data_IF_427653920943
#
_entry.id   IF_427653920943
#
_cell.length_a   1.000
_cell.length_b   1.000
_cell.length_c   1.000
_cell.angle_alpha   90.00
_cell.angle_beta   90.00
_cell.angle_gamma   90.00
#
_symmetry.space_group_name_H-M   'P 1'
#
loop_
_entity.id
_entity.type
_entity.pdbx_description
1 polymer ?
#
# COMPACT_ATOMS: atom_id res chain seq x y z
N UNK A 1 -20.71 -9.58 -17.39
CA UNK A 1 -20.36 -8.27 -16.97
C UNK A 1 -19.47 -7.41 -17.38
N UNK A 2 -19.27 -5.81 -17.95
CA UNK A 2 -18.66 -5.37 -18.39
C UNK A 2 -18.43 -4.16 -16.86
N UNK A 3 -17.01 -3.97 -17.01
CA UNK A 3 -16.20 -3.42 -15.84
C UNK A 3 -15.58 -2.27 -16.61
N UNK A 4 -15.54 -0.79 -16.19
CA UNK A 4 -14.88 0.06 -16.46
C UNK A 4 -13.69 0.42 -15.64
N UNK A 5 -12.49 0.29 -15.44
CA UNK A 5 -11.73 1.20 -14.59
C UNK A 5 -11.03 2.27 -15.22
N UNK A 6 -10.83 3.24 -14.03
CA UNK A 6 -9.85 5.03 -14.57
C UNK A 6 -8.62 4.85 -13.93
N UNK A 7 -7.67 4.48 -14.08
CA UNK A 7 -6.05 4.38 -13.35
C UNK A 7 -5.28 5.46 -13.71
N UNK A 8 -4.35 5.90 -12.93
CA UNK A 8 -3.27 6.56 -13.46
C UNK A 8 -2.23 5.84 -14.15
N UNK A 9 -1.42 4.87 -13.68
CA UNK A 9 -0.36 4.44 -14.09
C UNK A 9 -0.80 2.78 -13.49
N UNK A 10 -0.22 1.39 -14.19
CA UNK A 10 -0.26 0.41 -14.17
C UNK A 10 0.85 -0.45 -13.47
N UNK A 11 0.34 0.50 -11.72
CA UNK A 11 1.25 -0.24 -10.58
C UNK A 11 1.55 -1.84 -10.80
N UNK A 12 2.41 -2.22 -10.32
CA UNK A 12 2.41 -3.69 -10.19
C UNK A 12 1.28 -4.51 -9.29
N UNK A 13 1.09 -4.43 -8.14
CA UNK A 13 -0.15 -4.55 -7.72
C UNK A 13 -1.27 -4.17 -8.26
N UNK A 14 -1.55 -3.04 -9.16
CA UNK A 14 -2.90 -2.64 -9.20
C UNK A 14 -3.32 -3.99 -10.45
N UNK A 15 -2.11 -4.19 -11.04
CA UNK A 15 -2.01 -5.04 -12.40
C UNK A 15 -2.39 -6.42 -11.99
N UNK A 16 -1.69 -7.32 -10.63
CA UNK A 16 -2.11 -8.14 -10.60
C UNK A 16 -3.47 -8.12 -9.90
N UNK A 17 -4.24 -7.37 -9.33
CA UNK A 17 -5.06 -7.42 -8.99
C UNK A 17 -6.38 -7.16 -10.22
N UNK A 18 -6.11 -5.99 -11.02
CA UNK A 18 -6.62 -6.43 -12.37
C UNK A 18 -6.73 -7.66 -12.94
N UNK A 19 -5.60 -7.99 -12.94
CA UNK A 19 -5.61 -9.79 -13.56
C UNK A 19 -6.30 -10.49 -12.90
N UNK A 20 -6.32 -11.01 -11.89
CA UNK A 20 -7.38 -11.05 -10.56
C UNK A 20 -8.82 -10.82 -11.14
N UNK A 21 -9.22 -10.06 -10.98
CA UNK A 21 -10.58 -9.22 -10.98
C UNK A 21 -10.73 -9.44 -12.57
N UNK A 22 -10.58 -9.52 -13.35
CA UNK A 22 -10.53 -9.71 -15.14
C UNK A 22 -10.81 -11.21 -15.24
N UNK A 23 -10.63 -12.02 -14.07
CA UNK A 23 -11.04 -13.86 -14.26
C UNK A 23 -12.39 -13.89 -14.26
N UNK A 24 -13.06 -12.77 -13.72
CA UNK A 24 -14.52 -13.15 -13.34
C UNK A 24 -15.61 -12.01 -14.24
N UNK A 25 -14.74 -11.12 -14.75
CA UNK A 25 -15.99 -9.99 -15.33
C UNK A 25 -14.85 -9.61 -16.67
N UNK A 26 -15.96 -9.58 -18.15
CA UNK A 26 -15.06 -8.29 -18.73
C UNK A 26 -14.69 -6.93 -18.58
N UNK A 27 -13.02 -6.56 -18.38
CA UNK A 27 -12.20 -5.84 -17.38
C UNK A 27 -11.98 -5.17 -18.52
N UNK A 28 -11.93 -3.73 -18.64
CA UNK A 28 -11.23 -3.32 -19.50
C UNK A 28 -10.46 -1.89 -18.35
N UNK A 29 -9.25 -1.59 -18.39
CA UNK A 29 -8.97 -0.47 -17.35
C UNK A 29 -8.20 0.54 -18.43
N UNK A 30 -8.36 1.77 -18.14
CA UNK A 30 -8.06 3.07 -18.98
C UNK A 30 -6.79 3.42 -18.20
N UNK A 31 -5.43 3.66 -18.46
CA UNK A 31 -4.03 4.12 -17.98
C UNK A 31 -4.23 5.35 -18.59
N UNK A 32 -3.93 6.64 -17.65
CA UNK A 32 -3.38 7.94 -18.05
C UNK A 32 -2.18 7.93 -18.71
N UNK A 33 -1.17 7.19 -18.26
CA UNK A 33 0.63 7.52 -18.58
C UNK A 33 0.52 5.71 -18.33
N UNK A 34 1.94 5.00 -19.07
CA UNK A 34 2.06 4.11 -19.14
C UNK A 34 3.35 3.50 -18.26
N UNK A 35 4.01 4.44 -17.36
CA UNK A 35 4.87 4.51 -16.37
C UNK A 35 4.89 5.88 -15.50
N UNK A 36 5.66 5.75 -14.09
CA UNK A 36 5.61 7.13 -13.21
C UNK A 36 7.68 7.06 -13.69
N UNK A 37 7.65 7.92 -13.87
CA UNK A 37 8.60 9.02 -13.68
C UNK A 37 9.53 8.52 -12.32
N UNK A 38 9.39 8.35 -11.26
CA UNK A 38 10.19 8.52 -9.86
C UNK A 38 9.76 7.12 -9.48
N UNK A 39 9.62 6.29 -10.21
CA UNK A 39 9.92 4.67 -9.69
C UNK A 39 10.58 3.99 -10.82
N UNK A 40 11.35 3.09 -9.98
CA UNK A 40 12.06 1.66 -11.05
C UNK A 40 11.45 1.50 -12.37
N UNK A 41 12.34 0.53 -13.42
CA UNK A 41 12.16 0.51 -14.63
C UNK A 41 11.61 -0.88 -14.38
N UNK A 42 12.07 -1.81 -13.85
CA UNK A 42 10.98 -2.86 -12.60
C UNK A 42 9.66 -2.59 -12.94
N UNK A 43 9.08 -1.22 -12.83
CA UNK A 43 7.26 -1.53 -12.93
C UNK A 43 6.89 -1.41 -13.75
N UNK A 44 7.89 -1.02 -15.01
CA UNK A 44 7.07 -1.36 -16.64
C UNK A 44 7.28 -2.76 -16.97
N UNK A 45 7.16 -3.74 -16.43
CA UNK A 45 7.60 -5.07 -16.56
C UNK A 45 5.67 -6.08 -16.18
N UNK A 46 4.89 -5.44 -16.64
CA UNK A 46 3.81 -5.84 -16.63
C UNK A 46 3.10 -6.65 -17.72
N UNK A 47 1.71 -7.39 -17.42
CA UNK A 47 1.15 -8.37 -18.39
C UNK A 47 -0.24 -8.19 -18.53
N UNK A 48 -1.00 -7.78 -19.18
CA UNK A 48 -2.49 -7.69 -19.01
C UNK A 48 -3.11 -8.87 -19.71
N UNK A 49 -2.94 -10.29 -18.45
CA UNK A 49 -3.82 -11.15 -18.76
C UNK A 49 -5.24 -11.48 -19.29
N UNK A 50 -5.82 -11.44 -17.80
CA UNK A 50 -7.41 -11.38 -18.06
C UNK A 50 -7.99 -9.77 -17.78
N UNK A 51 -7.62 -8.78 -18.60
CA UNK A 51 -7.80 -7.45 -18.60
C UNK A 51 -7.29 -6.53 -19.81
N UNK A 52 -8.66 -5.79 -20.48
CA UNK A 52 -7.81 -5.09 -21.75
C UNK A 52 -7.22 -3.58 -20.98
N UNK A 53 -6.24 -3.46 -20.86
CA UNK A 53 -5.39 -2.11 -20.67
C UNK A 53 -5.40 -1.12 -21.85
N UNK A 54 -5.76 0.13 -21.88
CA UNK A 54 -5.87 0.96 -22.97
C UNK A 54 -5.01 1.72 -22.19
N UNK A 55 -3.67 2.92 -22.82
CA UNK A 55 -3.07 3.68 -22.48
C UNK A 55 -3.71 4.64 -23.32
N UNK A 56 -4.12 5.66 -22.77
CA UNK A 56 -4.78 6.97 -23.13
C UNK A 56 -3.92 7.85 -23.66
N UNK A 57 -4.96 8.58 -25.14
CA UNK A 57 -3.47 9.75 -25.76
C UNK A 57 -3.91 11.17 -25.36
N UNK A 58 -2.08 11.32 -24.45
CA UNK A 58 -2.42 12.53 -23.58
C UNK A 58 -1.45 13.49 -23.38
N UNK A 59 -0.68 14.54 -23.24
CA UNK A 59 -0.02 15.19 -22.02
C UNK A 59 0.40 14.52 -21.04
N UNK A 60 1.64 14.14 -20.57
CA UNK A 60 1.96 13.72 -18.77
C UNK A 60 2.11 15.49 -18.18
N UNK A 61 1.81 15.40 -17.06
CA UNK A 61 1.65 16.78 -16.44
C UNK A 61 2.40 16.84 -15.06
N UNK A 62 2.98 15.62 -14.69
CA UNK A 62 3.67 14.84 -13.40
C UNK A 62 3.97 13.50 -13.68
N UNK A 63 4.65 13.12 -13.00
CA UNK A 63 5.35 11.90 -12.75
C UNK A 63 4.10 10.70 -12.83
N UNK A 64 2.66 10.80 -12.13
CA UNK A 64 1.84 9.56 -12.59
C UNK A 64 0.95 9.83 -13.01
N UNK A 65 0.78 11.16 -13.80
CA UNK A 65 -0.68 11.50 -14.34
C UNK A 65 -0.62 12.69 -15.62
N UNK A 66 -1.44 12.22 -16.13
CA UNK A 66 -1.33 13.05 -17.69
C UNK A 66 -2.93 13.40 -17.65
N UNK A 67 -3.32 14.90 -18.94
CA UNK A 67 -3.91 15.20 -19.51
C UNK A 67 -4.79 14.36 -20.67
N UNK A 68 -5.59 13.73 -20.52
CA UNK A 68 -5.90 12.91 -21.64
C UNK A 68 -7.57 13.25 -21.86
N UNK A 69 -7.52 14.37 -23.11
CA UNK A 69 -8.94 15.06 -23.32
C UNK A 69 -9.76 14.20 -24.36
N UNK A 70 -8.94 12.86 -24.59
CA UNK A 70 -10.06 11.60 -25.49
C UNK A 70 -10.49 10.96 -24.54
N UNK A 71 -10.78 10.90 -22.97
CA UNK A 71 -11.29 10.12 -21.93
C UNK A 71 -12.90 9.70 -22.30
N UNK A 72 -13.72 10.66 -22.55
CA UNK A 72 -15.29 10.82 -22.31
C UNK A 72 -15.92 10.12 -23.88
N UNK A 73 -14.79 9.56 -24.88
CA UNK A 73 -15.02 8.73 -25.98
C UNK A 73 -15.04 7.36 -25.21
N UNK A 74 -14.50 7.18 -24.30
CA UNK A 74 -14.82 5.45 -24.04
C UNK A 74 -16.26 5.64 -23.01
N UNK A 75 -16.59 6.79 -22.28
CA UNK A 75 -17.64 6.88 -20.95
C UNK A 75 -18.88 7.06 -21.96
N UNK A 76 -19.54 5.71 -22.60
CA UNK A 76 -20.82 5.91 -23.45
C UNK A 76 -21.40 4.94 -22.30
N UNK A 77 -22.95 5.45 -22.13
CA UNK A 77 -24.28 4.67 -21.41
C UNK A 77 -24.43 3.42 -21.84
N UNK A 78 -24.76 2.55 -21.39
CA UNK A 78 -24.98 0.76 -21.50
C UNK A 78 -23.96 0.55 -22.22
N UNK A 79 -22.72 0.91 -22.47
CA UNK A 79 -21.09 0.20 -22.81
C UNK A 79 -20.65 -0.57 -21.28
N UNK A 80 -21.06 -0.33 -20.15
CA UNK A 80 -20.56 -0.48 -18.81
C UNK A 80 -21.39 -0.76 -17.94
N UNK A 81 -21.59 -1.88 -17.11
CA UNK A 81 -22.15 -2.43 -16.17
C UNK A 81 -21.59 -1.54 -14.81
N UNK A 82 -20.41 -1.23 -14.73
CA UNK A 82 -20.11 -0.35 -14.07
C UNK A 82 -18.64 0.33 -14.46
N UNK A 83 -18.75 1.83 -14.00
CA UNK A 83 -17.39 2.37 -13.86
C UNK A 83 -17.08 3.07 -12.30
N UNK A 84 -15.61 2.57 -12.46
CA UNK A 84 -14.63 2.91 -11.48
C UNK A 84 -13.71 4.13 -11.62
N UNK A 85 -13.84 4.85 -11.01
CA UNK A 85 -12.78 5.69 -11.01
C UNK A 85 -11.63 5.99 -9.48
N UNK A 86 -10.21 5.74 -9.92
CA UNK A 86 -9.32 5.37 -9.02
C UNK A 86 -8.50 6.80 -8.72
N UNK A 87 -8.77 7.74 -9.62
CA UNK A 87 -7.87 8.89 -9.53
C UNK A 87 -8.60 10.24 -9.05
N UNK A 88 -8.26 11.17 -7.94
CA UNK A 88 -9.17 12.01 -7.48
C UNK A 88 -8.52 13.53 -8.01
N UNK A 89 -7.71 13.69 -8.30
CA UNK A 89 -6.95 15.39 -8.92
C UNK A 89 -6.03 14.90 -10.08
N UNK A 90 -6.54 14.25 -11.25
CA UNK A 90 -5.67 14.30 -12.02
C UNK A 90 -6.74 15.23 -13.14
N UNK A 91 -6.92 16.45 -14.35
CA UNK A 91 -7.34 16.71 -15.18
C UNK A 91 -8.05 15.49 -15.70
N UNK A 92 -7.39 14.68 -16.25
CA UNK A 92 -8.35 13.48 -17.11
C UNK A 92 -9.46 12.69 -16.28
N UNK A 93 -9.47 12.58 -14.79
CA UNK A 93 -10.21 12.47 -14.37
C UNK A 93 -11.62 12.77 -13.48
N UNK A 94 -11.19 14.44 -14.26
CA UNK A 94 -11.98 15.80 -13.24
C UNK A 94 -12.78 15.68 -15.09
N UNK A 95 -12.07 15.21 -15.83
CA UNK A 95 -12.77 15.74 -16.94
C UNK A 95 -13.81 14.25 -17.27
N UNK A 96 -13.23 13.24 -16.66
CA UNK A 96 -13.88 11.72 -16.97
C UNK A 96 -15.35 11.76 -15.73
N UNK A 97 -15.06 12.53 -15.17
CA UNK A 97 -16.12 12.55 -13.90
C UNK A 97 -17.28 13.46 -14.36
N UNK A 98 -16.86 15.06 -15.16
CA UNK A 98 -17.41 15.08 -15.54
C UNK A 98 -18.72 15.00 -16.99
N UNK A 99 -18.09 13.81 -17.66
CA UNK A 99 -18.35 12.96 -18.93
C UNK A 99 -19.54 12.58 -18.47
N UNK A 100 -19.00 11.85 -16.97
CA UNK A 100 -20.14 10.72 -16.82
C UNK A 100 -21.05 11.37 -15.99
N UNK A 101 -20.99 12.76 -15.37
CA UNK A 101 -22.22 13.35 -14.88
C UNK A 101 -23.16 13.77 -15.57
N UNK A 102 -22.49 14.23 -16.94
CA UNK A 102 -23.42 15.08 -18.13
C UNK A 102 -24.09 13.93 -19.17
N UNK A 103 -23.71 12.86 -18.81
CA UNK A 103 -24.05 11.63 -19.78
C UNK A 103 -25.23 10.69 -18.95
N UNK A 104 -25.22 11.22 -17.25
CA UNK A 104 -25.82 10.69 -16.63
C UNK A 104 -25.34 8.62 -15.79
N UNK A 105 -24.01 8.76 -16.31
CA UNK A 105 -23.54 7.19 -16.26
C UNK A 105 -23.70 7.40 -14.52
N UNK A 106 -23.86 6.26 -13.92
CA UNK A 106 -23.47 6.62 -12.67
C UNK A 106 -22.17 5.73 -12.42
N UNK A 107 -21.05 5.94 -11.04
CA UNK A 107 -19.72 5.46 -11.20
C UNK A 107 -19.23 5.21 -9.80
N UNK A 108 -18.44 4.61 -9.47
CA UNK A 108 -17.92 4.13 -8.01
C UNK A 108 -16.92 4.83 -7.98
N UNK A 109 -16.42 5.65 -7.04
CA UNK A 109 -15.24 5.96 -6.34
C UNK A 109 -13.93 4.81 -5.90
N UNK A 110 -12.86 4.57 -5.95
CA UNK A 110 -12.20 3.89 -5.60
C UNK A 110 -10.64 4.73 -4.66
N UNK A 111 -9.89 4.61 -3.69
CA UNK A 111 -8.91 4.88 -3.51
C UNK A 111 -7.83 4.06 -2.61
N UNK A 112 -6.77 4.17 -2.82
CA UNK A 112 -5.63 3.77 -1.78
C UNK A 112 -5.67 3.97 -0.61
N UNK A 113 -6.30 5.23 -0.27
CA UNK A 113 -6.57 5.51 1.42
C UNK A 113 -6.03 6.91 1.58
N UNK A 114 -6.23 7.53 2.57
CA UNK A 114 -5.98 9.03 2.56
C UNK A 114 -6.36 9.75 3.93
N UNK A 115 -5.55 10.45 4.91
CA UNK A 115 -5.68 11.52 5.89
C UNK A 115 -6.64 12.69 5.71
N UNK A 116 -7.82 12.85 6.02
CA UNK A 116 -8.59 14.02 5.92
C UNK A 116 -7.96 15.00 6.58
N UNK A 117 -7.52 15.65 5.38
CA UNK A 117 -6.69 17.30 5.45
C UNK A 117 -7.89 18.57 5.68
N UNK A 118 -7.30 19.71 5.02
CA UNK A 118 -8.03 20.91 4.86
C UNK A 118 -9.28 20.62 4.00
N UNK A 119 -10.68 20.86 4.34
CA UNK A 119 -11.48 20.60 3.70
C UNK A 119 -11.99 21.64 2.84
N UNK A 120 -11.09 22.91 2.86
CA UNK A 120 -11.73 24.04 2.36
C UNK A 120 -10.34 24.04 1.40
N UNK A 121 -10.76 25.56 0.11
CA UNK A 121 -9.71 25.30 -1.19
C UNK A 121 -10.63 24.79 -2.42
N UNK A 122 -9.37 25.06 -3.15
CA UNK A 122 -9.67 24.14 -4.32
C UNK A 122 -9.44 23.19 -4.96
N UNK A 123 -8.28 22.49 -3.47
CA UNK A 123 -7.84 21.14 -3.76
C UNK A 123 -9.34 19.95 -2.98
N UNK A 124 -9.71 20.73 -1.94
CA UNK A 124 -10.58 19.49 -1.18
C UNK A 124 -12.56 20.70 -1.52
N UNK A 125 -12.65 21.25 -2.91
CA UNK A 125 -13.58 21.60 -3.76
C UNK A 125 -13.87 20.48 -4.93
N UNK A 126 -12.42 20.17 -5.44
CA UNK A 126 -11.92 19.19 -6.73
C UNK A 126 -12.47 17.48 -5.83
N UNK A 127 -11.93 17.42 -4.47
CA UNK A 127 -12.05 16.26 -4.05
C UNK A 127 -14.13 15.68 -3.89
N UNK A 128 -14.31 16.90 -3.08
CA UNK A 128 -15.52 16.94 -3.37
C UNK A 128 -16.24 16.28 -4.38
N UNK A 129 -16.11 16.88 -5.64
CA UNK A 129 -16.43 17.21 -6.64
C UNK A 129 -16.55 15.90 -6.99
N UNK A 130 -15.59 14.81 -7.23
CA UNK A 130 -15.40 13.37 -7.04
C UNK A 130 -15.95 13.05 -6.41
N UNK A 131 -15.50 12.83 -5.01
CA UNK A 131 -16.01 11.66 -3.99
C UNK A 131 -18.11 11.91 -3.99
N UNK A 132 -18.25 12.53 -3.62
CA UNK A 132 -19.54 13.22 -3.35
C UNK A 132 -20.58 12.89 -4.49
N UNK A 133 -19.97 12.67 -5.55
CA UNK A 133 -21.12 12.35 -6.93
C UNK A 133 -20.92 10.72 -7.28
N UNK A 134 -20.08 10.46 -6.54
CA UNK A 134 -19.77 8.54 -6.49
C UNK A 134 -20.93 8.19 -6.17
N UNK A 135 -21.57 6.77 -6.81
CA UNK A 135 -22.54 6.08 -6.44
C UNK A 135 -22.64 5.14 -5.16
N UNK A 136 -20.93 4.70 -5.03
CA UNK A 136 -20.24 3.72 -3.72
C UNK A 136 -19.05 4.79 -3.67
N UNK A 137 -18.37 4.46 -2.76
CA UNK A 137 -16.93 4.37 -2.76
C UNK A 137 -16.13 3.50 -1.80
N UNK A 138 -14.88 2.87 -2.86
CA UNK A 138 -14.44 1.71 -2.22
C UNK A 138 -13.59 2.15 -1.33
N UNK A 139 -13.61 1.79 0.06
CA UNK A 139 -13.02 2.13 1.00
C UNK A 139 -11.46 0.67 1.77
N UNK A 140 -10.53 1.30 2.02
CA UNK A 140 -9.43 0.68 2.56
C UNK A 140 -9.45 0.31 4.17
N UNK A 141 -10.76 1.84 4.58
CA UNK A 141 -9.39 1.59 6.00
C UNK A 141 -11.24 2.03 7.02
N UNK A 142 -11.26 2.66 7.95
CA UNK A 142 -11.97 2.98 9.09
C UNK A 142 -11.49 4.77 8.61
N UNK A 143 -10.25 4.90 8.53
CA UNK A 143 -9.41 6.30 8.13
C UNK A 143 -9.86 6.93 7.09
N UNK A 144 -9.94 6.04 6.12
CA UNK A 144 -10.76 6.47 4.75
C UNK A 144 -12.15 6.66 4.55
N UNK A 145 -12.52 6.07 5.48
CA UNK A 145 -13.61 6.12 5.47
C UNK A 145 -14.54 7.86 5.83
N UNK A 146 -13.32 8.02 6.58
CA UNK A 146 -13.49 9.53 7.47
C UNK A 146 -12.80 10.44 6.25
N UNK A 147 -12.06 10.23 5.80
CA UNK A 147 -11.42 10.54 4.19
C UNK A 147 -12.73 10.88 3.31
N UNK A 148 -13.32 10.28 2.92
CA UNK A 148 -14.63 9.98 2.35
C UNK A 148 -15.72 10.63 2.90
N UNK A 149 -15.86 11.11 3.93
CA UNK A 149 -17.16 11.49 4.52
C UNK A 149 -16.88 12.79 4.49
N UNK A 150 -15.70 12.98 4.72
CA UNK A 150 -15.14 14.60 4.96
C UNK A 150 -14.90 15.73 3.33
N UNK A 151 -15.24 14.54 2.67
CA UNK A 151 -15.12 15.31 1.27
C UNK A 151 -16.46 14.64 0.36
N UNK A 152 -17.41 14.56 1.16
CA UNK A 152 -19.47 14.17 1.16
C UNK A 152 -19.64 13.09 0.50
N UNK A 153 -18.78 11.60 0.93
CA UNK A 153 -19.40 10.80 0.78
C UNK A 153 -20.73 10.49 1.25
N UNK A 154 -21.32 9.75 1.61
CA UNK A 154 -22.45 9.14 2.78
C UNK A 154 -22.38 7.84 3.12
N UNK A 155 -22.29 7.54 4.68
CA UNK A 155 -21.42 6.87 5.22
C UNK A 155 -22.13 5.25 4.69
N UNK A 156 -23.33 5.22 4.16
CA UNK A 156 -24.35 4.19 3.51
C UNK A 156 -23.52 3.82 2.25
N UNK A 157 -22.74 4.63 1.56
CA UNK A 157 -22.33 4.38 0.23
C UNK A 157 -21.05 4.02 0.49
N UNK A 158 -20.05 3.59 1.55
CA UNK A 158 -18.92 3.08 1.86
C UNK A 158 -18.75 1.95 1.58
N UNK A 159 -18.09 1.26 0.96
CA UNK A 159 -17.58 -0.46 1.03
C UNK A 159 -16.36 -0.51 0.81
N UNK A 160 -16.15 -1.42 2.60
CA UNK A 160 -14.87 -2.13 2.84
C UNK A 160 -14.50 -2.68 1.92
N UNK A 161 -13.23 -2.89 1.37
CA UNK A 161 -12.24 -3.94 1.10
C UNK A 161 -11.08 -4.33 1.67
N UNK A 162 -10.53 -5.73 1.29
CA UNK A 162 -9.20 -5.78 2.13
C UNK A 162 -8.16 -5.44 0.94
N UNK A 163 -7.58 -3.98 1.08
CA UNK A 163 -6.54 -3.52 0.05
C UNK A 163 -5.30 -3.93 0.66
N UNK A 164 -4.49 -5.10 -1.02
CA UNK A 164 -3.43 -5.21 -0.39
C UNK A 164 -2.42 -5.16 -2.11
N UNK A 165 -1.26 -5.90 -1.93
CA UNK A 165 -0.39 -6.49 -2.73
C UNK A 165 -0.13 -8.13 -2.81
N UNK A 166 -0.53 -8.47 -1.76
CA UNK A 166 -0.15 -9.79 -1.65
C UNK A 166 -1.26 -11.01 -2.17
N UNK A 167 -0.68 -12.04 -3.22
CA UNK A 167 -0.84 -12.49 -3.22
C UNK A 167 -1.10 -13.98 -2.63
N UNK A 168 -2.23 -14.58 -2.22
CA UNK A 168 -2.57 -16.01 -1.65
C UNK A 168 -1.24 -17.24 -1.49
N UNK A 169 -0.64 -16.97 -2.60
CA UNK A 169 0.29 -17.98 -2.87
C UNK A 169 1.60 -17.22 -1.94
N UNK A 170 1.85 -15.84 -1.53
CA UNK A 170 2.86 -15.49 -0.97
C UNK A 170 2.51 -15.76 0.59
N UNK A 171 1.63 -15.66 1.07
CA UNK A 171 1.15 -16.21 2.44
C UNK A 171 1.94 -17.32 2.48
N UNK A 172 2.46 -17.46 4.25
CA UNK A 172 3.19 -18.72 4.97
C UNK A 172 1.77 -18.92 5.92
N UNK A 173 1.78 -20.45 5.52
CA UNK A 173 0.59 -21.12 6.50
C UNK A 173 1.32 -21.18 7.75
N UNK A 174 1.84 -20.67 8.45
CA UNK A 174 2.37 -20.67 9.54
C UNK A 174 4.11 -19.96 9.97
N UNK A 175 4.26 -19.32 11.12
CA UNK A 175 5.59 -19.49 11.59
C UNK A 175 6.65 -20.04 10.86
N UNK A 176 7.84 -19.55 10.32
CA UNK A 176 9.00 -20.76 9.95
C UNK A 176 8.98 -21.29 11.26
N UNK A 177 10.21 -22.38 10.86
CA UNK A 177 10.77 -22.57 11.96
C UNK A 177 12.25 -22.31 12.19
N UNK A 178 12.67 -22.55 13.30
CA UNK A 178 14.48 -21.97 13.83
C UNK A 178 15.23 -22.65 12.26
N UNK A 179 15.16 -23.43 11.95
CA UNK A 179 16.13 -24.21 10.90
C UNK A 179 16.01 -23.13 9.45
N UNK A 180 15.03 -23.22 8.95
CA UNK A 180 14.39 -22.46 8.17
C UNK A 180 14.62 -21.13 7.92
N UNK A 181 14.28 -20.51 9.05
CA UNK A 181 14.51 -18.96 9.24
C UNK A 181 16.25 -19.37 9.43
N UNK A 182 17.02 -19.81 9.88
CA UNK A 182 18.71 -19.89 10.12
C UNK A 182 19.02 -19.71 8.17
N UNK A 183 18.20 -20.70 7.77
CA UNK A 183 18.51 -21.49 6.22
C UNK A 183 18.50 -19.73 5.32
N UNK A 184 17.51 -19.34 5.37
CA UNK A 184 17.04 -17.97 4.91
C UNK A 184 18.35 -16.77 5.44
N UNK A 185 18.55 -16.61 6.56
CA UNK A 185 19.67 -15.74 7.18
C UNK A 185 21.07 -15.77 6.49
N UNK A 186 21.34 -17.06 6.93
CA UNK A 186 22.14 -17.53 5.64
C UNK A 186 22.60 -17.54 4.10
N UNK A 187 21.49 -17.13 3.41
CA UNK A 187 21.16 -16.54 2.10
C UNK A 187 21.41 -15.43 1.92
N UNK A 188 21.32 -14.65 2.41
CA UNK A 188 21.70 -13.23 2.78
C UNK A 188 22.52 -12.61 3.58
N UNK A 189 23.61 -13.58 4.04
CA UNK A 189 24.39 -13.02 4.75
C UNK A 189 24.57 -12.90 6.33
N UNK A 190 23.12 -12.99 6.62
CA UNK A 190 22.77 -12.68 8.13
C UNK A 190 23.35 -13.31 9.38
N UNK A 191 23.96 -13.00 10.48
CA UNK A 191 24.87 -12.92 11.46
C UNK A 191 23.93 -13.03 12.79
N UNK A 192 23.62 -12.17 12.67
CA UNK A 192 22.83 -11.33 13.94
C UNK A 192 22.10 -11.89 14.94
N UNK A 193 21.83 -12.23 15.91
CA UNK A 193 21.05 -13.11 16.46
C UNK A 193 19.26 -12.87 16.47
N UNK A 194 19.05 -11.43 16.34
CA UNK A 194 17.54 -10.53 16.05
C UNK A 194 18.04 -9.68 14.49
N UNK A 195 17.30 -9.72 13.45
CA UNK A 195 17.24 -8.83 12.24
C UNK A 195 16.21 -8.05 12.23
N UNK A 196 16.11 -6.48 12.27
CA UNK A 196 14.86 -5.53 11.81
C UNK A 196 15.21 -5.27 10.75
N UNK A 197 14.11 -5.27 9.98
CA UNK A 197 13.81 -4.39 8.62
C UNK A 197 13.11 -3.63 8.64
N UNK A 198 13.24 -2.71 7.47
CA UNK A 198 12.32 -1.24 7.13
C UNK A 198 12.69 -1.02 5.48
N UNK A 199 11.52 -0.64 5.02
CA UNK A 199 11.51 -0.70 3.89
C UNK A 199 11.17 0.98 3.09
N UNK A 200 11.39 1.31 2.40
CA UNK A 200 11.06 2.71 1.51
C UNK A 200 11.97 3.59 0.93
N UNK A 201 11.69 4.35 0.16
CA UNK A 201 12.56 5.54 -0.20
C UNK A 201 13.54 6.40 1.09
N UNK A 202 14.50 6.76 0.60
CA UNK A 202 15.35 7.73 1.89
C UNK A 202 15.12 8.81 1.85
N UNK A 203 13.63 9.30 2.02
CA UNK A 203 13.06 10.39 2.11
C UNK A 203 12.38 10.96 3.73
N UNK A 204 12.44 12.23 3.93
CA UNK A 204 12.17 12.62 5.37
C UNK A 204 10.50 12.02 5.53
N UNK A 205 9.63 11.63 5.33
CA UNK A 205 8.23 11.29 5.30
C UNK A 205 8.50 9.79 5.59
N UNK A 206 9.63 9.18 5.54
CA UNK A 206 9.70 7.50 5.75
C UNK A 206 9.94 7.33 7.18
N UNK A 207 10.53 8.25 7.67
CA UNK A 207 10.88 8.45 9.19
C UNK A 207 12.56 7.58 9.47
N UNK A 208 13.19 7.26 8.85
CA UNK A 208 14.66 6.61 9.01
C UNK A 208 15.60 6.93 9.59
N UNK A 209 15.42 8.82 9.75
CA UNK A 209 15.80 9.63 10.97
C UNK A 209 15.59 8.48 12.05
N UNK A 210 14.23 8.60 12.51
CA UNK A 210 13.80 8.19 14.12
C UNK A 210 14.27 7.24 14.11
N UNK A 211 14.45 5.78 13.45
CA UNK A 211 14.70 4.98 13.30
C UNK A 211 15.76 4.50 13.53
N UNK A 212 17.26 5.27 12.91
CA UNK A 212 18.37 5.34 13.69
C UNK A 212 18.42 6.17 14.66
N UNK A 213 17.75 6.99 15.02
CA UNK A 213 18.36 7.30 16.49
C UNK A 213 17.65 6.24 17.54
N UNK A 214 16.93 5.61 17.34
CA UNK A 214 15.75 4.32 18.03
C UNK A 214 16.93 3.70 18.10
N UNK A 215 18.03 3.16 17.15
CA UNK A 215 19.03 1.67 16.74
C UNK A 215 20.16 2.38 17.91
N UNK A 216 20.38 3.68 18.39
CA UNK A 216 21.51 3.80 19.28
C UNK A 216 21.41 3.13 20.64
N UNK A 217 20.36 2.69 21.22
CA UNK A 217 20.22 1.94 22.26
C UNK A 217 20.08 1.00 21.98
N UNK A 218 19.93 -0.14 20.87
CA UNK A 218 20.20 -1.40 20.68
C UNK A 218 21.40 -2.10 20.89
N UNK A 219 21.53 -3.33 21.40
CA UNK A 219 22.43 -4.00 21.43
C UNK A 219 23.12 -4.54 20.52
N UNK A 220 25.17 -4.81 20.09
CA UNK A 220 25.29 -5.31 19.54
C UNK A 220 24.94 -6.34 18.00
N UNK A 221 24.31 -7.02 19.07
CA UNK A 221 23.92 -8.39 18.43
C UNK A 221 22.66 -8.54 17.47
N UNK A 222 22.05 -7.12 17.03
CA UNK A 222 20.52 -7.01 16.72
C UNK A 222 21.07 -6.57 15.88
N UNK A 223 20.91 -6.51 13.81
CA UNK A 223 21.13 -5.91 12.99
C UNK A 223 20.01 -5.45 12.57
N UNK A 224 20.26 -3.99 11.73
CA UNK A 224 19.43 -3.48 11.34
C UNK A 224 19.47 -3.21 10.08
N UNK A 225 18.48 -3.46 9.10
CA UNK A 225 18.63 -3.65 7.58
C UNK A 225 17.68 -2.43 7.08
N UNK A 226 18.06 -1.26 6.65
CA UNK A 226 16.86 -0.36 5.26
C UNK A 226 17.28 -0.73 4.35
N UNK A 227 16.34 -1.01 3.32
CA UNK A 227 16.07 -1.58 2.27
C UNK A 227 15.53 -0.48 1.37
N UNK A 228 15.94 0.29 0.34
CA UNK A 228 15.42 1.64 -0.42
C UNK A 228 16.42 2.43 -1.41
N UNK A 229 17.71 1.60 -1.51
CA UNK A 229 18.76 2.16 -2.64
C UNK A 229 19.89 3.02 -2.17
N UNK A 230 20.49 3.69 -2.55
CA UNK A 230 21.57 4.51 -1.52
C UNK A 230 20.81 5.75 -0.62
N UNK A 231 21.37 5.60 0.42
CA UNK A 231 21.25 6.70 1.60
C UNK A 231 21.54 7.98 1.28
N UNK A 232 20.83 9.22 1.52
CA UNK A 232 21.31 10.48 1.13
C UNK A 232 22.56 10.66 3.17
N UNK A 233 23.26 11.73 2.50
CA UNK A 233 24.37 12.56 3.57
C UNK A 233 23.53 12.63 4.74
N UNK A 234 22.62 12.81 4.85
CA UNK A 234 21.66 13.14 6.29
C UNK A 234 21.85 11.53 7.15
N UNK A 235 21.04 10.78 6.54
CA UNK A 235 21.20 9.34 6.83
C UNK A 235 22.63 8.47 6.97
N UNK A 236 23.93 9.00 6.68
CA UNK A 236 24.85 8.47 6.92
C UNK A 236 25.78 9.55 7.99
N UNK A 237 25.51 10.95 8.03
CA UNK A 237 25.90 11.39 8.94
C UNK A 237 25.10 11.46 10.22
N UNK A 238 23.53 10.88 10.07
CA UNK A 238 22.87 10.23 11.64
C UNK A 238 24.23 8.78 12.18
N UNK A 239 24.14 7.80 11.31
CA UNK A 239 25.00 6.39 10.95
C UNK A 239 25.86 6.92 12.23
N UNK A 240 26.82 7.77 11.21
CA UNK A 240 27.95 8.13 11.83
C UNK A 240 28.87 8.99 13.56
N UNK A 241 27.48 9.44 13.36
CA UNK A 241 27.02 10.17 14.86
C UNK A 241 26.74 9.41 15.92
N UNK A 242 25.98 8.21 15.88
CA UNK A 242 25.73 7.34 16.48
C UNK A 242 26.21 6.26 17.15
N UNK A 243 26.83 6.39 15.71
CA UNK A 243 28.02 5.00 15.81
C UNK A 243 27.79 3.24 14.96
N UNK A 244 26.89 3.83 14.97
CA UNK A 244 25.69 2.49 14.32
C UNK A 244 26.07 1.42 13.06
N UNK A 245 27.32 0.78 13.58
CA UNK A 245 27.75 -0.11 13.25
C UNK A 245 26.61 -1.46 12.72
N UNK A 246 25.95 -2.00 13.55
CA UNK A 246 24.71 -2.73 12.98
C UNK A 246 23.86 -2.14 12.01
N UNK A 247 23.91 -0.62 11.59
CA UNK A 247 22.53 -0.80 10.81
C UNK A 247 23.35 -0.91 9.05
N UNK A 248 22.99 -1.13 8.40
CA UNK A 248 23.00 -1.80 7.35
C UNK A 248 22.09 -1.23 5.63
N UNK A 249 22.73 -0.75 5.47
CA UNK A 249 21.96 0.13 4.06
C UNK A 249 22.00 -0.68 2.88
N UNK A 250 20.93 -0.99 2.20
CA UNK A 250 21.01 -2.18 1.53
C UNK A 250 19.85 -1.56 -0.03
N UNK A 251 20.63 -1.95 -1.01
CA UNK A 251 20.13 -1.21 -2.27
C UNK A 251 18.42 -1.42 -2.67
N UNK A 252 17.92 -0.83 -4.00
CA UNK A 252 16.73 -1.55 -3.86
C UNK A 252 16.37 -2.96 -4.33
N UNK A 253 15.55 -3.72 -3.66
CA UNK A 253 15.39 -5.20 -4.31
C UNK A 253 13.96 -5.17 -4.80
N UNK A 254 14.10 -6.06 -5.97
CA UNK A 254 12.84 -6.12 -6.62
C UNK A 254 11.83 -6.95 -5.61
N UNK A 255 10.46 -7.04 -5.85
CA UNK A 255 9.40 -7.51 -5.05
C UNK A 255 9.98 -8.90 -4.35
N UNK A 256 9.76 -9.96 -5.23
CA UNK A 256 10.39 -11.70 -5.50
C UNK A 256 11.38 -11.66 -4.51
N UNK A 257 12.52 -11.08 -4.60
CA UNK A 257 13.64 -10.62 -3.62
C UNK A 257 13.35 -10.56 -2.57
N UNK A 258 12.66 -9.40 -2.09
CA UNK A 258 12.31 -8.47 -0.96
C UNK A 258 11.33 -9.84 0.05
N UNK A 259 10.38 -9.96 -0.49
CA UNK A 259 9.61 -11.54 0.30
C UNK A 259 10.32 -12.49 1.01
N UNK A 260 11.61 -12.63 -0.02
CA UNK A 260 12.52 -13.94 0.39
C UNK A 260 13.49 -12.81 2.13
N UNK A 261 13.72 -12.25 1.19
CA UNK A 261 14.76 -10.86 2.35
C UNK A 261 14.01 -11.25 3.96
N UNK A 262 12.26 -10.70 3.44
CA UNK A 262 11.53 -10.11 4.88
C UNK A 262 11.44 -11.99 5.48
N UNK A 263 11.49 -13.01 5.31
CA UNK A 263 11.14 -14.21 5.27
C UNK A 263 12.94 -14.43 6.48
N UNK A 264 14.09 -13.96 6.70
CA UNK A 264 15.07 -13.76 6.96
C UNK A 264 15.11 -12.70 7.92
N UNK A 265 14.30 -12.02 7.91
CA UNK A 265 13.65 -10.71 9.09
C UNK A 265 13.19 -11.52 10.44
N UNK A 266 13.69 -10.99 11.47
CA UNK A 266 12.78 -10.86 12.86
C UNK A 266 11.32 -10.12 13.11
N UNK A 267 11.21 -9.11 13.08
CA UNK A 267 10.43 -8.14 13.18
C UNK A 267 10.44 -6.29 11.82
N UNK A 268 9.83 -6.38 11.56
CA UNK A 268 9.42 -5.23 10.39
C UNK A 268 9.14 -3.68 11.03
N UNK A 269 10.00 -2.55 10.79
CA UNK A 269 9.88 -1.36 10.93
C UNK A 269 9.36 -0.36 10.42
N UNK A 270 8.20 0.33 10.70
CA UNK A 270 8.40 1.74 9.96
C UNK A 270 7.54 2.88 10.24
N UNK A 271 8.65 3.98 11.05
CA UNK A 271 8.40 5.27 11.89
C UNK A 271 8.08 6.13 10.43
N UNK A 272 7.11 5.78 9.84
CA UNK A 272 7.05 7.09 8.73
C UNK A 272 6.06 8.40 9.80
N UNK A 273 5.97 9.47 8.95
CA UNK A 273 5.90 10.36 9.49
C UNK A 273 4.27 10.44 8.52
N UNK A 274 4.16 10.13 7.61
CA UNK A 274 2.87 9.97 6.52
C UNK A 274 2.80 8.56 5.49
N UNK A 275 2.47 7.89 5.99
CA UNK A 275 1.87 7.05 4.78
C UNK A 275 0.46 6.80 4.35
N UNK A 276 -0.13 7.24 3.11
CA UNK A 276 -1.22 6.85 2.39
C UNK A 276 -1.94 5.31 2.24
N UNK A 277 -0.84 4.78 2.30
CA UNK A 277 -1.57 2.57 2.92
C UNK A 277 -0.16 1.85 3.41
N UNK A 278 0.79 1.99 2.57
CA UNK A 278 2.03 1.27 2.87
C UNK A 278 2.24 -0.04 3.11
N UNK A 279 2.25 -0.55 1.97
CA UNK A 279 1.83 -1.96 0.89
C UNK A 279 2.63 -2.98 1.50
N UNK A 280 4.18 -2.18 2.16
CA UNK A 280 5.07 -3.08 2.96
C UNK A 280 4.62 -3.54 4.05
N UNK A 281 3.42 -2.77 4.86
CA UNK A 281 3.32 -3.53 6.22
C UNK A 281 2.82 -5.04 5.76
N UNK A 282 1.82 -4.92 4.47
CA UNK A 282 0.92 -6.09 4.08
C UNK A 282 2.08 -7.28 3.76
N UNK A 283 3.40 -6.50 3.16
CA UNK A 283 3.79 -7.49 2.71
C UNK A 283 4.89 -8.16 3.68
N UNK A 284 5.33 -7.63 4.92
CA UNK A 284 5.94 -7.99 6.05
C UNK A 284 5.08 -8.90 7.16
N UNK A 285 4.02 -8.25 6.89
CA UNK A 285 2.92 -9.13 7.69
C UNK A 285 2.69 -10.58 7.07
N UNK A 286 2.72 -10.47 5.85
CA UNK A 286 2.18 -12.18 4.89
C UNK A 286 3.86 -12.69 4.80
N UNK A 287 4.84 -12.18 5.43
CA UNK A 287 6.15 -12.77 5.65
C UNK A 287 6.47 -13.10 7.03
N UNK A 288 5.02 -13.24 7.88
CA UNK A 288 4.70 -13.60 9.17
C UNK A 288 6.06 -12.66 10.06
N UNK A 289 6.55 -11.49 9.87
CA UNK A 289 6.63 -10.15 10.62
C UNK A 289 5.94 -9.68 11.32
N UNK A 290 6.33 -9.54 13.18
CA UNK A 290 5.57 -8.76 13.89
C UNK A 290 6.16 -7.29 13.23
N UNK A 291 4.93 -6.14 13.22
CA UNK A 291 5.20 -4.97 13.00
C UNK A 291 5.48 -3.99 13.21
N UNK A 292 6.34 -3.03 14.08
CA UNK A 292 6.15 -1.89 14.75
C UNK A 292 5.94 -0.38 13.96
N UNK A 293 5.02 0.23 14.06
CA UNK A 293 4.28 1.24 12.90
C UNK A 293 3.69 2.53 13.63
N UNK A 294 3.71 3.48 12.61
CA UNK A 294 2.76 4.76 13.78
C UNK A 294 1.29 4.86 13.21
N UNK A 295 0.57 5.69 13.97
CA UNK A 295 -0.72 6.16 13.60
C UNK A 295 -0.96 6.82 12.78
N UNK A 296 0.48 6.91 11.84
CA UNK A 296 0.39 7.92 10.47
C UNK A 296 0.65 6.92 9.22
N UNK A 297 0.50 5.75 9.43
CA UNK A 297 0.75 4.68 8.10
C UNK A 297 -1.31 4.07 8.60
N UNK A 298 -1.95 4.21 7.30
CA UNK A 298 -2.88 3.53 6.83
C UNK A 298 -3.47 2.15 7.10
N UNK A 299 -1.95 1.80 6.34
CA UNK A 299 -1.67 0.26 6.75
C UNK A 299 -1.79 -0.17 8.42
N UNK A 300 -1.03 0.45 9.19
CA UNK A 300 -0.89 0.25 10.01
C UNK A 300 -2.03 0.02 11.10
N UNK A 301 -2.35 1.74 10.90
CA UNK A 301 -4.13 1.50 11.69
C UNK A 301 -5.24 0.40 11.59
N UNK A 302 -5.11 0.10 10.25
CA UNK A 302 -6.00 -1.47 10.06
C UNK A 302 -5.48 -2.46 10.06
N UNK A 303 -4.41 -3.44 9.94
CA UNK A 303 -3.68 -4.22 9.68
C UNK A 303 -3.26 -4.63 11.65
N UNK A 304 -2.58 -3.93 11.72
CA UNK A 304 -1.49 -3.97 13.67
C UNK A 304 -2.99 -3.95 14.22
N UNK A 305 -2.70 -5.10 15.63
CA UNK A 305 -3.92 -5.00 16.28
C UNK A 305 -2.23 -5.14 17.66
N UNK A 306 -2.86 -3.86 18.12
CA UNK A 306 -1.97 -4.02 19.63
C UNK A 306 -1.54 -5.05 20.81
N UNK A 307 0.03 -5.34 20.59
CA UNK A 307 0.15 -6.80 20.99
C UNK A 307 -0.23 -8.54 20.97
N UNK A 308 -1.01 -8.26 19.50
CA UNK A 308 -1.33 -9.43 18.99
C UNK A 308 -0.86 -9.61 17.96
N UNK A 309 -0.01 -8.51 16.63
CA UNK A 309 0.85 -8.98 15.54
C UNK A 309 1.78 -7.79 15.55
N UNK A 310 1.55 -6.77 16.39
CA UNK A 310 2.82 -5.46 16.40
C UNK A 310 2.49 -4.76 17.25
N UNK A 311 3.00 -3.74 17.29
CA UNK A 311 2.58 -2.13 17.87
C UNK A 311 2.18 -1.20 17.16
N UNK A 312 1.41 -0.18 17.01
CA UNK A 312 1.07 0.76 17.02
C UNK A 312 1.49 2.29 17.85
N UNK A 313 2.50 2.62 17.44
CA UNK A 313 2.76 3.69 18.35
C UNK A 313 2.77 5.24 17.82
N UNK A 314 2.55 6.27 18.10
CA UNK A 314 2.50 7.44 18.12
C UNK A 314 4.24 8.02 16.84
N UNK A 315 3.58 8.95 15.87
CA UNK A 315 4.40 9.24 15.35
C UNK A 315 5.10 10.35 15.91
N UNK A 316 6.39 10.70 15.72
CA UNK A 316 6.83 10.94 16.51
C UNK A 316 7.51 10.98 18.09
N UNK A 317 7.06 10.03 18.89
CA UNK A 317 6.84 9.61 19.82
C UNK A 317 8.11 8.62 20.11
N UNK A 318 9.63 9.46 20.31
CA UNK A 318 10.92 8.57 20.71
C UNK A 318 10.62 7.34 21.63
N UNK A 319 10.27 7.50 22.82
CA UNK A 319 10.07 6.75 23.77
C UNK A 319 9.14 5.86 23.53
N UNK A 320 7.62 5.93 22.95
CA UNK A 320 7.21 4.69 22.54
C UNK A 320 7.82 3.97 21.73
N UNK A 321 8.18 4.57 20.48
CA UNK A 321 9.15 3.74 19.34
C UNK A 321 10.23 2.80 19.93
N UNK A 322 11.13 3.72 20.86
CA UNK A 322 12.10 2.77 21.49
C UNK A 322 11.97 1.88 22.69
N UNK A 323 10.77 2.07 23.23
CA UNK A 323 9.60 0.76 23.92
C UNK A 323 9.27 -0.40 23.44
N UNK A 324 8.90 0.15 22.05
CA UNK A 324 8.33 -0.94 21.32
C UNK A 324 9.00 -1.92 20.71
N UNK A 325 10.09 -1.12 20.10
CA UNK A 325 11.56 -2.16 19.36
C UNK A 325 12.19 -3.09 20.63
N UNK A 326 12.72 -2.49 21.67
CA UNK A 326 13.08 -2.97 22.77
C UNK A 326 12.21 -4.27 22.80
N UNK A 327 10.97 -4.11 23.32
CA UNK A 327 10.08 -5.15 23.74
C UNK A 327 10.26 -6.49 22.57
N UNK A 328 10.44 -5.90 21.27
CA UNK A 328 10.29 -7.20 20.43
C UNK A 328 12.19 -7.80 20.15
N UNK A 329 12.46 -6.84 20.33
CA UNK A 329 14.12 -7.65 20.17
C UNK A 329 14.39 -8.04 21.49
N UNK A 330 14.10 -7.98 22.54
CA UNK A 330 14.50 -8.58 23.83
C UNK A 330 13.26 -10.24 24.16
N UNK A 331 12.91 -10.36 23.08
CA UNK A 331 11.64 -11.25 23.05
C UNK A 331 11.59 -11.87 22.09
N UNK A 332 11.93 -13.11 21.96
CA UNK A 332 11.79 -13.87 20.72
C UNK A 332 10.35 -14.57 20.62
N UNK A 333 10.16 -15.59 21.91
CA UNK A 333 8.75 -15.77 22.58
C UNK A 333 7.79 -14.84 21.92
N UNK A 334 7.34 -13.35 22.16
CA UNK A 334 7.07 -12.78 21.58
C UNK A 334 6.82 -12.09 20.18
N UNK A 335 7.84 -12.40 19.87
CA UNK A 335 8.00 -12.32 18.20
C UNK A 335 7.38 -13.24 17.69
N UNK A 336 7.48 -14.40 18.21
CA UNK A 336 6.81 -16.07 17.44
C UNK A 336 5.27 -16.10 17.81
N UNK A 337 4.73 -15.08 19.14
CA UNK A 337 3.45 -15.50 19.16
C UNK A 337 2.92 -14.23 17.94
N UNK A 338 3.48 -13.07 17.85
CA UNK A 338 3.01 -11.84 17.20
C UNK A 338 3.02 -12.45 15.45
N UNK A 339 4.39 -13.18 14.95
CA UNK A 339 4.12 -13.78 13.94
C UNK A 339 3.07 -14.44 13.53
N UNK A 340 2.51 -15.50 14.20
CA UNK A 340 1.00 -16.22 14.17
C UNK A 340 0.38 -14.92 13.96
N UNK A 341 0.36 -13.88 14.90
CA UNK A 341 -0.76 -13.04 14.66
C UNK A 341 -0.93 -12.64 13.44
N UNK A 342 0.23 -11.81 12.60
CA UNK A 342 0.42 -11.55 11.67
C UNK A 342 0.16 -12.11 10.57
N UNK A 343 0.43 -13.38 10.14
CA UNK A 343 -0.26 -14.47 9.24
C UNK A 343 -1.81 -14.20 9.31
N UNK A 344 -1.58 -14.50 10.27
CA UNK A 344 -3.43 -15.11 10.81
C UNK A 344 -4.34 -13.60 10.04
N UNK A 345 -4.12 -12.23 10.31
CA UNK A 345 -4.47 -11.08 10.20
C UNK A 345 -4.32 -11.26 8.48
N UNK A 346 -3.61 -11.28 8.21
CA UNK A 346 -3.43 -11.52 6.64
C UNK A 346 -3.83 -12.18 5.25
N UNK A 347 -4.53 -13.45 6.28
CA UNK A 347 -5.02 -14.72 5.49
C UNK A 347 -6.37 -13.95 4.93
N UNK A 348 -7.22 -12.92 5.23
CA UNK A 348 -8.22 -12.10 4.58
C UNK A 348 -7.56 -10.78 3.89
N UNK A 349 -6.21 -10.42 3.72
CA UNK A 349 -5.66 -9.52 3.10
C UNK A 349 -5.01 -10.20 1.81
N UNK A 350 -5.79 -10.64 1.36
CA UNK A 350 -5.06 -11.07 -0.77
C UNK A 350 -5.35 -10.47 -1.68
N UNK A 351 -5.14 -10.86 -2.85
CA UNK A 351 -5.62 -9.74 -3.66
C UNK A 351 -6.65 -10.57 -4.69
N UNK A 352 -6.75 -11.82 -4.29
CA UNK A 352 -7.88 -12.95 -4.81
C UNK A 352 -9.40 -12.30 -3.44
N UNK A 353 -9.07 -12.24 -2.61
CA UNK A 353 -10.18 -11.79 -1.21
C UNK A 353 -10.83 -10.18 -1.88
N UNK A 354 -9.36 -9.54 -2.27
CA UNK A 354 -9.73 -8.41 -2.81
C UNK A 354 -10.75 -8.09 -3.94
N UNK A 355 -10.83 -8.65 -5.24
CA UNK A 355 -11.07 -9.38 -6.10
C UNK A 355 -12.53 -9.75 -6.02
N UNK A 356 -12.51 -10.84 -4.91
CA UNK A 356 -13.68 -11.63 -4.42
C UNK A 356 -14.77 -10.71 -3.97
N UNK A 357 -14.09 -9.44 -2.95
CA UNK A 357 -15.34 -8.80 -2.52
C UNK A 357 -15.91 -7.51 -3.27
N UNK A 358 -14.73 -7.30 -4.34
CA UNK A 358 -15.77 -6.34 -5.41
C UNK A 358 -16.48 -6.82 -6.64
N UNK A 359 -16.42 -8.23 -6.97
CA UNK A 359 -17.34 -9.10 -7.29
C UNK A 359 -18.49 -9.33 -6.97
N UNK A 360 -18.78 -9.57 -4.87
CA UNK A 360 -19.88 -9.21 -4.30
C UNK A 360 -20.80 -8.23 -4.43
N UNK A 361 -19.97 -6.63 -4.63
CA UNK A 361 -20.40 -5.68 -4.64
C UNK A 361 -21.37 -5.53 -6.23
N UNK A 362 -20.43 -6.13 -6.77
CA UNK A 362 -21.48 -6.18 -8.84
C UNK A 362 -22.05 -6.51 -8.24
N UNK A 363 -22.10 -8.08 -8.19
CA UNK A 363 -23.32 -8.91 -8.20
C UNK A 363 -24.63 -8.54 -7.30
N UNK A 364 -24.44 -7.92 -6.01
CA UNK A 364 -25.42 -7.63 -5.15
C UNK A 364 -25.84 -5.91 -6.06
N UNK A 365 -25.47 -5.28 -6.51
CA UNK A 365 -25.93 -3.88 -7.15
C UNK A 365 -26.87 -3.90 -8.04
N UNK A 366 -27.93 -3.45 -8.31
CA UNK A 366 -28.63 -3.65 -9.11
C UNK A 366 -28.24 -2.99 -10.39
N UNK A 367 -28.18 -3.64 -11.21
CA UNK A 367 -27.13 -2.94 -12.99
C UNK A 367 -28.17 -1.48 -13.33
N UNK A 368 -27.50 -0.22 -13.03
CA UNK A 368 -28.01 0.87 -13.39
C UNK A 368 -27.85 1.33 -14.81
N UNK A 369 -29.12 0.49 -15.66
CA UNK A 369 -29.08 0.65 -16.74
C UNK A 369 -29.63 2.18 -17.02
#
# INVERSE_FOLDING_TARGET
>A
MKVLYLSNIPSPYRVDYFNELGKFCDLTVLFETDSSTERDEEWKKYRFEHFRGIFLKGKRINADTAFCPGVGSYLQRGEYDFVIVTVLASPTALLAVNALKRKKIPYFYEGDGGFAGKTTGLKAMLKRYVISGARKCFSTSAEFDRYCTAYGAKQENLLRYPFTSVKREELLDGPLTKEEKQKQKREFGIAEGCAVVSVGQFIHRKGFDLLLECCAELPENVGVYIVGGKPTDEYLAIQERYGLKQVHFMEFMPREQLMRFFRAMDLFVLFTREDIWGLVINEAMASGLPVISTDRCIAALELIRQGENGFLVESENKPQMKEALRRLVDSEELREKMSQGAIRRMERYTIENMAAEHMKVFAGTENPA
#
